data_IF_542842568936
#
_entry.id   IF_542842568936
#
_cell.length_a   1.000
_cell.length_b   1.000
_cell.length_c   1.000
_cell.angle_alpha   90.00
_cell.angle_beta   90.00
_cell.angle_gamma   90.00
#
_symmetry.space_group_name_H-M   'P 1'
#
loop_
_entity.id
_entity.type
_entity.pdbx_description
1 polymer ?
#
# COMPACT_ATOMS: atom_id res chain seq x y z
N UNK A 1 -49.18 -20.25 -36.44
CA UNK A 1 -48.53 -20.44 -37.18
C UNK A 1 -47.07 -20.74 -36.49
N UNK A 2 -46.40 -21.75 -37.64
CA UNK A 2 -44.62 -21.51 -37.31
C UNK A 2 -44.18 -20.24 -37.96
N UNK A 3 -43.26 -19.70 -36.70
CA UNK A 3 -42.15 -18.31 -37.53
C UNK A 3 -40.37 -18.85 -37.35
N UNK A 4 -40.00 -18.92 -38.32
CA UNK A 4 -38.50 -19.17 -38.43
C UNK A 4 -37.82 -17.54 -38.46
N UNK A 5 -36.78 -17.34 -37.94
CA UNK A 5 -36.05 -16.00 -37.29
C UNK A 5 -34.49 -16.92 -38.46
N UNK A 6 -34.36 -16.52 -39.67
CA UNK A 6 -33.24 -16.78 -39.93
C UNK A 6 -31.87 -16.02 -40.65
N UNK A 7 -31.24 -15.27 -40.77
CA UNK A 7 -30.73 -14.29 -41.63
C UNK A 7 -30.19 -14.61 -43.18
N UNK A 8 -30.79 -15.77 -43.44
CA UNK A 8 -30.86 -16.65 -45.18
C UNK A 8 -31.81 -17.60 -44.50
N UNK A 9 -32.93 -17.80 -45.81
CA UNK A 9 -33.67 -19.13 -45.77
C UNK A 9 -32.85 -20.37 -46.49
N UNK A 10 -32.08 -19.85 -47.08
CA UNK A 10 -31.02 -21.03 -48.00
C UNK A 10 -30.79 -22.17 -47.40
N UNK A 11 -30.94 -23.48 -47.36
CA UNK A 11 -30.82 -24.34 -46.89
C UNK A 11 -31.43 -25.05 -45.20
N UNK A 12 -32.53 -24.07 -45.46
CA UNK A 12 -33.49 -24.46 -44.67
C UNK A 12 -34.93 -24.74 -44.84
N UNK A 13 -34.63 -26.60 -44.67
CA UNK A 13 -36.20 -27.23 -45.47
C UNK A 13 -36.91 -27.59 -44.08
N UNK A 14 -37.76 -26.05 -44.04
CA UNK A 14 -38.43 -25.86 -42.94
C UNK A 14 -39.82 -25.59 -43.52
N UNK A 15 -40.55 -26.18 -43.15
CA UNK A 15 -42.08 -24.97 -43.24
C UNK A 15 -42.65 -24.21 -42.58
N UNK A 16 -42.79 -23.37 -42.31
CA UNK A 16 -43.11 -21.99 -41.79
C UNK A 16 -43.13 -20.71 -42.42
N UNK A 17 -43.07 -19.38 -42.02
CA UNK A 17 -42.77 -18.18 -42.00
C UNK A 17 -41.58 -17.65 -41.57
N UNK A 18 -40.83 -17.52 -42.58
CA UNK A 18 -39.66 -16.66 -42.65
C UNK A 18 -39.31 -15.27 -42.35
N UNK A 19 -38.72 -14.93 -41.04
CA UNK A 19 -38.33 -13.75 -40.90
C UNK A 19 -36.92 -13.22 -40.61
N UNK A 20 -36.53 -12.13 -41.12
CA UNK A 20 -35.10 -11.52 -40.80
C UNK A 20 -35.51 -11.17 -39.44
N UNK A 21 -34.05 -11.94 -38.49
CA UNK A 21 -34.10 -11.47 -37.33
C UNK A 21 -33.41 -9.75 -37.05
N UNK A 22 -32.87 -9.30 -37.94
CA UNK A 22 -32.60 -7.74 -38.10
C UNK A 22 -33.72 -6.62 -38.12
N UNK A 23 -35.47 -7.22 -38.36
CA UNK A 23 -36.33 -6.46 -38.79
C UNK A 23 -37.13 -7.10 -36.92
N UNK A 24 -36.60 -7.59 -36.77
CA UNK A 24 -37.38 -7.56 -35.37
C UNK A 24 -37.88 -6.41 -34.49
N UNK A 25 -39.30 -6.34 -34.37
CA UNK A 25 -39.70 -5.62 -33.36
C UNK A 25 -40.75 -5.62 -32.58
N UNK A 26 -41.58 -6.41 -32.68
CA UNK A 26 -42.35 -6.77 -31.84
C UNK A 26 -42.64 -8.63 -31.97
N UNK A 27 -43.08 -9.40 -31.01
CA UNK A 27 -43.08 -10.88 -31.20
C UNK A 27 -44.44 -10.83 -31.83
N UNK A 28 -44.87 -11.59 -32.98
CA UNK A 28 -45.72 -12.02 -33.32
C UNK A 28 -46.93 -12.95 -32.62
N UNK A 29 -47.94 -12.64 -31.79
CA UNK A 29 -49.00 -13.20 -31.32
C UNK A 29 -49.83 -14.05 -31.94
N UNK A 30 -49.87 -14.56 -33.38
CA UNK A 30 -50.67 -15.30 -34.01
C UNK A 30 -49.15 -16.94 -34.12
N UNK A 31 -48.15 -16.49 -33.78
CA UNK A 31 -46.94 -17.64 -33.38
C UNK A 31 -48.07 -18.79 -32.29
N UNK A 32 -47.11 -20.02 -32.81
CA UNK A 32 -47.61 -21.22 -32.30
C UNK A 32 -46.27 -21.55 -31.79
N UNK A 33 -45.30 -21.29 -32.70
CA UNK A 33 -43.95 -22.22 -32.50
C UNK A 33 -42.88 -21.10 -33.24
N UNK A 34 -41.60 -21.04 -32.38
CA UNK A 34 -40.77 -19.92 -33.44
C UNK A 34 -39.65 -20.96 -33.06
N UNK A 35 -38.99 -20.88 -34.21
CA UNK A 35 -37.43 -21.16 -34.38
C UNK A 35 -36.38 -20.57 -34.53
N UNK A 36 -35.56 -20.12 -33.99
CA UNK A 36 -34.35 -19.18 -34.12
C UNK A 36 -33.13 -19.82 -34.41
N UNK A 37 -32.85 -19.59 -35.52
CA UNK A 37 -31.42 -19.91 -36.79
C UNK A 37 -30.26 -18.76 -36.07
N UNK A 38 -29.39 -19.22 -35.24
CA UNK A 38 -28.32 -18.04 -34.96
C UNK A 38 -28.43 -17.38 -33.37
N UNK A 39 -27.99 -16.53 -32.78
CA UNK A 39 -28.05 -15.96 -31.42
C UNK A 39 -28.50 -15.21 -31.71
N UNK A 40 -29.94 -14.98 -31.13
CA UNK A 40 -30.70 -13.49 -30.73
C UNK A 40 -31.57 -13.36 -29.79
N UNK A 41 -31.11 -13.04 -28.54
CA UNK A 41 -31.92 -13.62 -27.29
C UNK A 41 -33.33 -12.56 -27.33
N UNK A 42 -32.92 -11.36 -27.82
CA UNK A 42 -34.05 -10.44 -27.84
C UNK A 42 -35.41 -11.19 -28.39
N UNK A 43 -35.01 -11.93 -29.81
CA UNK A 43 -36.44 -12.17 -30.12
C UNK A 43 -36.79 -13.67 -29.37
N UNK A 44 -35.94 -14.17 -28.37
CA UNK A 44 -35.78 -15.35 -27.46
C UNK A 44 -36.87 -15.09 -26.40
N UNK A 45 -36.19 -13.78 -25.84
CA UNK A 45 -37.30 -13.32 -24.86
C UNK A 45 -38.49 -12.73 -24.72
N UNK A 46 -38.59 -12.32 -26.06
CA UNK A 46 -39.98 -11.90 -26.33
C UNK A 46 -40.94 -12.73 -26.48
N UNK A 47 -40.60 -13.73 -27.37
CA UNK A 47 -41.48 -15.26 -27.19
C UNK A 47 -41.99 -15.92 -25.88
N UNK A 48 -40.40 -15.63 -25.29
CA UNK A 48 -40.98 -16.88 -24.09
C UNK A 48 -41.96 -16.16 -23.18
N UNK A 49 -41.98 -14.89 -23.25
CA UNK A 49 -42.68 -13.79 -22.19
C UNK A 49 -43.70 -14.05 -22.62
N UNK A 50 -44.65 -14.25 -24.05
CA UNK A 50 -45.74 -14.86 -24.33
C UNK A 50 -46.11 -15.91 -24.09
N UNK A 51 -45.11 -16.79 -23.55
CA UNK A 51 -45.54 -18.53 -23.46
C UNK A 51 -45.37 -19.67 -25.22
N UNK A 52 -44.59 -18.97 -26.08
CA UNK A 52 -44.68 -19.16 -27.18
C UNK A 52 -43.17 -20.00 -27.09
N UNK A 53 -43.52 -21.49 -27.58
CA UNK A 53 -42.30 -22.46 -27.62
C UNK A 53 -41.59 -22.01 -28.40
N UNK A 54 -40.42 -21.94 -28.42
CA UNK A 54 -39.02 -21.35 -28.87
C UNK A 54 -37.70 -21.98 -29.02
N UNK A 55 -37.67 -22.63 -30.16
CA UNK A 55 -36.40 -23.52 -30.35
C UNK A 55 -35.37 -22.93 -30.62
N UNK A 56 -34.36 -22.82 -29.97
CA UNK A 56 -32.89 -21.95 -30.78
C UNK A 56 -31.98 -22.86 -31.57
N UNK A 57 -31.70 -22.91 -32.73
CA UNK A 57 -30.70 -23.60 -33.60
C UNK A 57 -29.95 -22.66 -34.08
N UNK A 58 -28.25 -23.70 -34.47
CA UNK A 58 -27.26 -23.28 -35.01
C UNK A 58 -27.49 -23.38 -36.11
N UNK A 59 -27.20 -22.02 -36.99
CA UNK A 59 -27.70 -21.08 -38.38
C UNK A 59 -27.12 -22.58 -39.22
N UNK A 60 -27.49 -22.98 -40.36
CA UNK A 60 -27.13 -24.10 -40.95
C UNK A 60 -26.20 -23.20 -41.78
N UNK A 61 -24.89 -24.18 -41.05
CA UNK A 61 -23.68 -23.89 -41.91
C UNK A 61 -23.86 -23.35 -43.57
N UNK A 62 -23.72 -22.59 -44.21
CA UNK A 62 -23.03 -22.54 -45.42
C UNK A 62 -22.25 -23.88 -45.37
N UNK A 63 -22.12 -24.59 -46.74
CA UNK A 63 -21.51 -25.53 -46.66
C UNK A 63 -19.78 -24.71 -46.75
N UNK A 64 -19.59 -24.21 -45.80
CA UNK A 64 -18.35 -23.89 -44.80
C UNK A 64 -18.02 -25.47 -44.58
N UNK A 65 -17.79 -25.99 -46.03
CA UNK A 65 -16.89 -26.96 -45.64
C UNK A 65 -15.39 -26.77 -44.91
N UNK A 66 -16.25 -27.75 -43.66
CA UNK A 66 -15.05 -27.77 -42.07
C UNK A 66 -13.88 -27.60 -42.57
N UNK A 67 -13.52 -26.25 -42.98
CA UNK A 67 -12.04 -25.80 -42.62
C UNK A 67 -11.74 -26.38 -41.34
N UNK A 68 -11.84 -27.74 -41.01
CA UNK A 68 -10.36 -27.87 -40.24
C UNK A 68 -9.49 -27.69 -40.77
N UNK A 69 -8.88 -26.64 -40.17
CA UNK A 69 -7.47 -25.70 -40.87
C UNK A 69 -6.46 -27.26 -40.73
N UNK A 70 -6.39 -28.01 -41.27
CA UNK A 70 -5.21 -28.27 -42.22
C UNK A 70 -5.00 -26.92 -43.24
N UNK A 71 -4.99 -25.84 -42.88
CA UNK A 71 -3.59 -25.24 -43.09
C UNK A 71 -2.18 -25.88 -43.88
N UNK A 72 -2.20 -26.60 -44.47
CA UNK A 72 -1.52 -26.85 -45.76
C UNK A 72 -1.74 -26.15 -47.26
N UNK A 73 -2.75 -25.36 -47.07
CA UNK A 73 -2.54 -24.09 -47.65
C UNK A 73 -0.88 -23.87 -47.41
N UNK A 74 -0.31 -24.09 -49.03
CA UNK A 74 1.06 -22.95 -49.01
C UNK A 74 0.93 -22.08 -48.35
N UNK A 75 1.05 -21.14 -47.16
CA UNK A 75 1.06 -19.35 -46.80
C UNK A 75 2.27 -19.56 -47.99
N UNK A 76 1.95 -18.56 -48.46
CA UNK A 76 3.37 -18.01 -49.13
C UNK A 76 4.46 -18.01 -48.50
N UNK A 77 5.32 -17.95 -48.51
CA UNK A 77 6.63 -17.85 -47.88
C UNK A 77 6.46 -16.39 -46.67
N UNK A 78 6.39 -15.63 -46.77
CA UNK A 78 5.98 -14.16 -46.61
C UNK A 78 5.04 -14.13 -45.65
N UNK A 79 3.86 -14.84 -46.32
CA UNK A 79 2.73 -14.20 -44.99
C UNK A 79 2.96 -15.42 -43.98
N UNK A 80 3.97 -16.52 -43.69
CA UNK A 80 4.58 -17.49 -42.77
C UNK A 80 5.03 -16.36 -42.20
N UNK A 81 6.53 -15.78 -42.50
CA UNK A 81 7.22 -15.05 -42.13
C UNK A 81 6.73 -13.96 -41.01
N UNK A 82 5.33 -12.95 -41.55
CA UNK A 82 4.50 -12.40 -41.08
C UNK A 82 3.97 -12.71 -39.64
N UNK A 83 3.70 -13.73 -39.88
CA UNK A 83 2.73 -14.33 -38.77
C UNK A 83 3.50 -14.57 -37.44
N UNK A 84 4.83 -15.16 -38.00
CA UNK A 84 6.11 -15.87 -36.90
C UNK A 84 6.58 -14.52 -36.16
N UNK A 85 6.73 -13.60 -36.75
CA UNK A 85 7.54 -11.89 -36.58
C UNK A 85 6.22 -11.27 -35.46
N UNK A 86 4.88 -11.75 -36.01
CA UNK A 86 3.91 -10.67 -35.43
C UNK A 86 3.32 -11.72 -33.88
N UNK A 87 4.00 -13.20 -33.80
CA UNK A 87 3.82 -13.77 -32.25
C UNK A 87 4.79 -13.62 -31.81
N UNK A 88 6.53 -13.29 -32.26
CA UNK A 88 7.56 -12.97 -31.44
C UNK A 88 7.49 -11.29 -31.31
N UNK A 89 6.72 -10.44 -31.42
CA UNK A 89 6.43 -9.10 -30.57
C UNK A 89 5.08 -9.10 -29.99
N UNK A 90 3.81 -9.99 -30.40
CA UNK A 90 3.32 -10.21 -28.77
C UNK A 90 3.66 -10.88 -28.02
N UNK A 91 4.80 -11.72 -27.92
CA UNK A 91 5.29 -12.74 -27.18
C UNK A 91 6.26 -11.45 -25.93
N UNK A 92 6.90 -10.78 -26.59
CA UNK A 92 7.53 -9.65 -26.41
C UNK A 92 6.70 -8.66 -25.73
N UNK A 93 5.75 -8.07 -26.01
CA UNK A 93 4.56 -7.24 -25.36
C UNK A 93 4.06 -8.14 -24.53
N UNK A 94 3.77 -9.10 -24.08
CA UNK A 94 3.41 -9.27 -22.71
C UNK A 94 4.22 -9.82 -21.89
N UNK A 95 6.04 -9.97 -22.23
CA UNK A 95 6.62 -10.01 -21.43
C UNK A 95 7.32 -8.81 -20.95
N UNK A 96 6.83 -7.31 -21.64
CA UNK A 96 7.28 -6.73 -21.18
C UNK A 96 6.03 -5.70 -20.16
N UNK A 97 4.90 -6.02 -20.50
CA UNK A 97 3.51 -5.81 -19.64
C UNK A 97 3.59 -6.64 -18.67
N UNK A 98 4.13 -7.82 -18.20
CA UNK A 98 4.20 -7.98 -16.96
C UNK A 98 5.43 -7.69 -16.64
N UNK A 99 6.65 -7.22 -16.59
CA UNK A 99 7.64 -6.42 -16.21
C UNK A 99 6.85 -5.06 -15.88
N UNK A 100 6.04 -4.74 -16.27
CA UNK A 100 6.01 -3.58 -16.10
C UNK A 100 5.13 -3.53 -14.94
N UNK A 101 3.55 -4.42 -14.84
CA UNK A 101 3.12 -4.66 -13.84
C UNK A 101 4.08 -5.31 -12.23
N UNK A 102 4.84 -5.59 -12.12
CA UNK A 102 5.75 -5.92 -11.34
C UNK A 102 6.25 -4.85 -10.91
N UNK A 103 6.98 -3.85 -11.88
CA UNK A 103 7.53 -2.34 -11.12
C UNK A 103 6.75 -1.79 -10.95
N UNK A 104 5.14 -1.50 -11.40
CA UNK A 104 4.07 -0.95 -10.63
C UNK A 104 3.98 -1.40 -9.24
N UNK A 105 3.98 -2.65 -8.64
CA UNK A 105 3.82 -3.31 -7.58
C UNK A 105 4.75 -2.73 -6.85
N UNK A 106 6.01 -2.73 -7.34
CA UNK A 106 7.11 -2.36 -6.09
C UNK A 106 7.05 -0.72 -5.87
N UNK A 107 6.89 0.20 -6.90
CA UNK A 107 6.43 1.24 -6.91
C UNK A 107 4.83 1.62 -5.74
N UNK A 108 4.28 1.01 -6.00
CA UNK A 108 3.02 1.05 -5.19
C UNK A 108 3.55 0.93 -3.48
N UNK A 109 4.06 -0.07 -3.09
CA UNK A 109 4.51 -0.60 -1.81
C UNK A 109 5.84 0.66 -1.51
N UNK A 110 6.71 1.01 -2.28
CA UNK A 110 7.47 2.18 -2.11
C UNK A 110 6.81 3.51 -1.31
N UNK A 111 5.62 3.45 -2.10
CA UNK A 111 4.90 4.93 -1.55
C UNK A 111 4.29 4.81 -0.32
N UNK A 112 3.38 3.51 -0.28
CA UNK A 112 3.35 3.06 0.94
C UNK A 112 3.90 3.50 2.20
N UNK A 113 5.01 2.61 2.26
CA UNK A 113 6.36 2.90 2.88
C UNK A 113 6.67 3.94 3.10
N UNK A 114 6.54 5.05 2.21
CA UNK A 114 7.61 6.26 2.69
C UNK A 114 6.18 7.61 3.31
N UNK A 115 4.66 7.17 2.85
CA UNK A 115 3.75 7.68 3.87
C UNK A 115 3.76 7.43 5.16
N UNK A 116 4.09 6.35 5.47
CA UNK A 116 4.28 5.45 6.55
C UNK A 116 5.43 6.22 7.62
N UNK A 117 6.55 6.81 6.87
CA UNK A 117 7.70 6.75 6.90
C UNK A 117 7.54 8.42 7.36
N UNK A 118 6.81 8.99 7.08
CA UNK A 118 6.10 10.60 6.76
C UNK A 118 5.33 10.45 8.21
N UNK A 119 4.61 9.55 8.74
CA UNK A 119 3.61 9.81 9.55
C UNK A 119 4.82 9.44 10.91
N UNK A 120 5.61 8.32 11.03
CA UNK A 120 6.09 8.34 11.94
C UNK A 120 7.13 9.58 12.32
N UNK A 121 7.86 10.45 11.09
CA UNK A 121 8.57 11.38 11.41
C UNK A 121 8.21 13.00 12.01
N UNK A 122 6.47 12.85 11.63
CA UNK A 122 5.88 13.81 12.44
C UNK A 122 6.10 13.42 13.78
N UNK A 123 5.39 12.36 14.31
CA UNK A 123 5.25 11.71 15.87
C UNK A 123 6.37 11.89 16.06
N UNK A 124 7.67 11.62 16.03
CA UNK A 124 9.04 11.69 16.25
C UNK A 124 9.40 13.11 16.43
N UNK A 125 8.63 13.87 15.60
CA UNK A 125 9.60 15.23 15.67
C UNK A 125 8.34 16.10 16.89
N UNK A 126 7.34 15.52 16.94
CA UNK A 126 6.30 16.10 17.91
C UNK A 126 6.45 15.86 19.36
N UNK A 127 7.32 14.74 19.49
CA UNK A 127 7.57 13.72 20.47
C UNK A 127 9.12 14.51 21.03
N UNK A 128 10.05 14.43 20.00
CA UNK A 128 11.17 15.52 20.49
C UNK A 128 10.95 17.28 21.05
N UNK A 129 10.30 17.86 20.51
CA UNK A 129 9.44 19.31 20.80
C UNK A 129 8.60 19.01 22.19
N UNK A 130 8.15 18.11 22.82
CA UNK A 130 7.60 17.64 23.84
C UNK A 130 9.06 17.32 24.94
N UNK A 131 9.90 16.84 25.26
CA UNK A 131 10.68 16.69 25.43
C UNK A 131 11.84 17.64 25.40
N UNK A 132 11.86 18.58 24.44
CA UNK A 132 12.99 19.77 24.48
C UNK A 132 12.14 20.45 25.32
N UNK A 133 10.81 20.69 25.77
CA UNK A 133 9.84 21.82 26.33
C UNK A 133 9.81 20.68 28.13
N UNK A 134 9.92 19.91 27.86
CA UNK A 134 10.07 18.92 29.39
C UNK A 134 11.79 19.06 30.30
N UNK A 135 12.47 19.42 29.04
CA UNK A 135 14.14 19.04 29.31
C UNK A 135 14.00 21.11 29.94
N UNK A 136 14.01 21.89 28.87
CA UNK A 136 13.57 23.59 29.66
C UNK A 136 12.87 23.23 30.84
N UNK A 137 11.89 23.06 31.33
CA UNK A 137 11.36 23.08 32.06
C UNK A 137 12.12 22.28 33.45
N UNK A 138 12.30 21.58 33.34
CA UNK A 138 13.25 20.27 33.89
C UNK A 138 14.73 21.46 34.86
N UNK A 139 15.29 22.02 33.51
CA UNK A 139 16.36 22.79 33.94
C UNK A 139 15.41 24.53 34.92
N UNK A 140 14.84 24.97 34.05
CA UNK A 140 14.41 25.68 35.23
C UNK A 140 13.85 25.62 36.48
N UNK A 141 13.47 24.36 37.10
CA UNK A 141 13.16 23.56 38.53
C UNK A 141 14.44 23.65 38.91
N UNK A 142 15.66 23.38 38.14
CA UNK A 142 16.69 23.19 38.58
C UNK A 142 17.63 24.25 38.92
N UNK A 143 16.98 25.73 38.05
CA UNK A 143 17.64 26.81 38.49
C UNK A 143 17.22 27.72 39.50
N UNK A 144 15.90 27.10 39.62
CA UNK A 144 15.12 27.98 40.85
C UNK A 144 15.22 27.07 42.36
N UNK A 145 15.54 25.65 42.23
CA UNK A 145 15.90 24.79 43.21
C UNK A 145 17.00 25.51 43.80
N UNK A 146 18.04 26.55 42.76
CA UNK A 146 19.27 26.73 43.80
C UNK A 146 18.95 28.41 44.38
N UNK A 147 17.65 28.82 44.45
CA UNK A 147 17.56 30.53 45.15
C UNK A 147 16.71 30.26 45.99
N UNK A 148 17.41 29.87 46.92
CA UNK A 148 16.95 30.18 48.47
C UNK A 148 18.03 30.04 49.52
N UNK A 149 18.52 30.61 50.77
CA UNK A 149 19.96 30.80 50.89
C UNK A 149 20.81 30.20 51.65
N UNK A 150 21.36 29.28 50.95
CA UNK A 150 22.50 28.85 52.36
C UNK A 150 23.51 28.32 50.25
N UNK A 151 25.10 28.44 50.42
CA UNK A 151 26.13 28.02 49.78
C UNK A 151 26.08 27.57 48.16
N UNK A 152 26.94 28.25 47.56
CA UNK A 152 28.52 28.23 47.29
C UNK A 152 28.84 29.22 46.65
N UNK A 153 29.63 30.09 46.86
CA UNK A 153 30.44 30.63 45.98
C UNK A 153 31.63 29.65 46.33
N UNK A 154 31.43 28.99 44.83
CA UNK A 154 33.41 28.84 44.86
C UNK A 154 34.18 30.09 44.54
N UNK A 155 35.35 30.42 45.80
CA UNK A 155 36.12 30.59 45.77
C UNK A 155 37.17 29.89 46.35
N UNK A 156 38.31 29.70 46.29
CA UNK A 156 39.22 28.94 47.07
C UNK A 156 40.15 29.98 47.99
N UNK A 157 39.50 30.33 48.91
CA UNK A 157 39.77 31.35 50.05
C UNK A 157 39.23 30.84 51.44
N UNK A 158 39.29 30.11 51.96
CA UNK A 158 38.72 29.45 53.12
C UNK A 158 39.55 30.24 54.28
N UNK A 159 39.07 30.97 54.48
CA UNK A 159 39.79 31.51 56.17
C UNK A 159 39.10 30.43 57.24
N UNK A 160 40.36 29.54 56.94
CA UNK A 160 39.70 28.57 58.12
C UNK A 160 40.64 28.90 59.55
N UNK A 161 40.89 30.02 59.83
CA UNK A 161 41.30 30.15 60.98
C UNK A 161 39.98 31.21 61.60
N UNK A 162 38.80 31.42 60.65
CA UNK A 162 37.47 31.84 61.48
C UNK A 162 36.82 30.75 62.12
N UNK A 163 37.44 29.59 61.73
CA UNK A 163 36.46 27.83 62.09
C UNK A 163 36.92 28.15 64.10
N UNK A 164 35.37 27.66 64.37
CA UNK A 164 35.67 26.83 65.75
C UNK A 164 36.38 25.67 65.37
N UNK A 165 37.10 25.22 66.92
CA UNK A 165 37.38 24.06 67.08
C UNK A 165 36.20 22.59 66.70
N UNK A 166 35.57 22.52 66.92
CA UNK A 166 34.05 21.93 65.97
C UNK A 166 34.19 21.60 65.26
N UNK A 167 34.56 22.60 64.18
CA UNK A 167 34.42 22.20 62.44
C UNK A 167 35.47 21.98 62.31
N UNK A 168 36.76 22.69 62.36
CA UNK A 168 38.10 22.21 62.11
C UNK A 168 38.02 20.49 62.54
N UNK A 169 37.75 20.19 63.54
CA UNK A 169 37.77 18.76 63.85
C UNK A 169 36.89 17.58 62.97
N UNK A 170 35.61 18.38 62.61
CA UNK A 170 35.05 17.91 61.51
C UNK A 170 35.32 17.45 59.96
N UNK A 171 35.92 18.85 59.75
CA UNK A 171 36.54 18.55 58.31
C UNK A 171 38.18 18.08 58.39
N UNK A 172 38.74 17.82 59.12
CA UNK A 172 39.82 17.03 59.55
C UNK A 172 39.44 15.96 59.51
N UNK A 173 38.10 15.09 60.40
CA UNK A 173 37.77 13.91 60.10
C UNK A 173 37.13 13.49 58.59
N UNK A 174 36.73 14.56 57.61
CA UNK A 174 35.96 14.05 56.33
C UNK A 174 36.70 14.10 55.68
N UNK A 175 38.21 14.52 56.01
CA UNK A 175 39.50 14.45 54.98
C UNK A 175 40.35 13.28 55.72
N UNK A 176 39.97 12.28 56.76
CA UNK A 176 40.89 10.99 57.00
C UNK A 176 42.40 11.87 57.53
N UNK A 177 42.12 12.92 58.18
CA UNK A 177 43.26 13.01 58.40
C UNK A 177 43.22 13.65 60.41
N UNK A 178 44.39 12.91 60.72
CA UNK A 178 44.03 12.09 62.18
C UNK A 178 45.00 13.46 63.05
N UNK A 179 44.06 13.73 64.23
CA UNK A 179 44.30 14.89 65.08
C UNK A 179 44.25 14.53 66.55
N UNK A 180 45.23 15.05 67.41
CA UNK A 180 44.61 14.86 68.92
C UNK A 180 43.97 15.12 69.31
N UNK A 181 43.15 14.41 70.11
CA UNK A 181 41.86 15.10 70.53
C UNK A 181 41.78 16.76 71.74
N UNK A 182 43.39 16.79 72.60
CA UNK A 182 43.90 17.80 73.03
C UNK A 182 44.55 19.21 72.41
N UNK A 183 44.11 18.35 70.96
CA UNK A 183 44.94 19.81 70.26
C UNK A 183 44.53 21.25 70.24
N UNK A 184 45.16 22.24 70.09
CA UNK A 184 44.56 23.47 70.16
C UNK A 184 44.57 24.05 68.71
N UNK A 185 43.74 25.25 68.52
CA UNK A 185 43.07 25.71 67.79
C UNK A 185 44.10 25.90 66.15
N UNK A 186 45.26 26.48 66.72
CA UNK A 186 46.70 26.98 65.95
C UNK A 186 47.06 25.59 65.51
N UNK A 187 47.03 24.48 66.14
CA UNK A 187 47.44 22.77 65.45
C UNK A 187 46.62 22.21 65.10
N UNK A 188 45.33 22.58 64.77
CA UNK A 188 44.14 21.99 63.74
C UNK A 188 44.64 22.62 62.47
N UNK A 189 44.54 24.24 62.44
CA UNK A 189 44.79 24.88 61.56
C UNK A 189 45.68 24.39 60.61
N UNK A 190 46.86 24.29 61.18
CA UNK A 190 48.26 23.94 60.68
C UNK A 190 48.08 22.32 60.01
N UNK A 191 47.38 21.53 60.33
CA UNK A 191 46.52 20.33 59.61
C UNK A 191 46.22 20.42 58.51
N UNK A 192 45.60 21.39 58.17
CA UNK A 192 44.34 21.43 57.06
C UNK A 192 45.69 21.44 55.87
N UNK A 193 45.68 20.99 54.81
CA UNK A 193 46.53 21.01 53.37
C UNK A 193 45.92 22.41 52.75
N UNK A 194 47.12 22.82 52.92
CA UNK A 194 47.73 24.12 51.83
C UNK A 194 47.37 23.82 50.54
N UNK A 195 46.59 23.72 49.50
CA UNK A 195 46.99 23.90 48.22
C UNK A 195 47.73 24.93 47.55
#
# INVERSE_FOLDING_TARGET
MKIIYAKKSTGINEDGSFQNPKYFDHPDSTATSVVIYGDYPDIKDAYEKLGISVEVRKNPHMKVESLTMNVQVGVTPELQQFIDDAKAECAKVVAENTELKNQISVYEQANKDHSELLSENSRLKDALLILENQCAELKAQLALGNESPASRVETTDTNYESWTVPQIKDFLASKEIGFKSSASKDELLALIPKE
#
